data_IF_972107986457
#
_entry.id   IF_972107986457
#
_cell.length_a   1.000
_cell.length_b   1.000
_cell.length_c   1.000
_cell.angle_alpha   90.00
_cell.angle_beta   90.00
_cell.angle_gamma   90.00
#
_symmetry.space_group_name_H-M   'P 1'
#
loop_
_entity.id
_entity.type
_entity.pdbx_description
1 polymer ?
#
# COMPACT_ATOMS: atom_id res chain seq x y z
N UNK A 1 7.39 -13.55 2.45
CA UNK A 1 6.91 -12.47 2.47
C UNK A 1 6.24 -12.14 1.28
N UNK A 2 6.61 -12.25 0.06
CA UNK A 2 6.17 -13.00 -1.29
C UNK A 2 4.74 -13.64 -1.14
N UNK A 3 5.02 -14.74 -0.82
CA UNK A 3 3.71 -15.86 -0.44
C UNK A 3 2.31 -15.03 0.25
N UNK A 4 2.44 -14.02 1.27
CA UNK A 4 1.37 -13.61 2.05
C UNK A 4 1.05 -12.25 0.58
N UNK A 5 1.55 -12.01 0.32
CA UNK A 5 1.16 -11.03 -0.38
C UNK A 5 0.42 -11.87 -1.60
N UNK A 6 0.90 -13.02 -1.86
CA UNK A 6 -0.40 -13.75 -3.25
C UNK A 6 -0.97 -14.80 -2.82
N UNK A 7 -1.26 -14.58 -1.28
CA UNK A 7 -2.20 -15.60 -0.94
C UNK A 7 -3.76 -14.42 -0.95
N UNK A 8 -3.74 -13.12 -0.89
CA UNK A 8 -4.61 -12.62 -0.89
C UNK A 8 -5.00 -11.87 -2.62
N UNK A 9 -3.92 -11.95 -2.93
CA UNK A 9 -3.96 -12.02 -4.62
C UNK A 9 -4.35 -13.45 -5.38
N UNK A 10 -4.37 -14.43 -4.65
CA UNK A 10 -4.60 -15.75 -5.36
C UNK A 10 -6.16 -15.79 -5.11
N UNK A 11 -6.90 -14.96 -4.23
CA UNK A 11 -8.41 -14.88 -4.28
C UNK A 11 -9.01 -14.44 -5.63
N UNK A 12 -8.20 -13.43 -6.28
CA UNK A 12 -8.34 -12.70 -7.16
C UNK A 12 -8.14 -12.98 -8.65
N UNK A 13 -7.54 -14.68 -8.73
CA UNK A 13 -6.68 -14.69 -10.36
C UNK A 13 -7.22 -14.39 -10.93
N UNK A 14 -6.96 -13.11 -11.93
CA UNK A 14 -6.98 -12.98 -13.41
C UNK A 14 -5.76 -12.92 -14.01
N UNK A 15 -5.89 -14.00 -15.12
CA UNK A 15 -4.89 -14.27 -15.91
C UNK A 15 -4.49 -13.43 -16.97
N UNK A 16 -3.49 -12.67 -16.71
CA UNK A 16 -2.49 -11.94 -17.62
C UNK A 16 -1.03 -12.55 -17.46
N UNK A 17 -0.81 -12.55 -18.76
CA UNK A 17 0.10 -12.92 -19.12
C UNK A 17 1.58 -12.49 -18.53
N UNK A 18 1.04 -10.88 -18.92
CA UNK A 18 2.31 -9.37 -18.46
C UNK A 18 2.12 -9.44 -17.07
N UNK A 19 1.05 -9.96 -16.11
CA UNK A 19 1.31 -9.41 -14.57
C UNK A 19 1.91 -10.34 -14.08
N UNK A 20 2.06 -11.81 -13.91
CA UNK A 20 2.88 -12.56 -13.67
C UNK A 20 4.27 -12.38 -13.56
N UNK A 21 5.25 -11.90 -14.93
CA UNK A 21 6.67 -11.83 -14.99
C UNK A 21 6.40 -10.50 -14.03
N UNK A 22 6.22 -9.11 -13.79
CA UNK A 22 6.15 -7.99 -13.68
C UNK A 22 6.33 -8.27 -11.86
N UNK A 23 5.22 -9.25 -11.47
CA UNK A 23 4.91 -9.67 -9.78
C UNK A 23 6.24 -10.35 -9.56
N UNK A 24 7.04 -11.36 -10.29
CA UNK A 24 8.17 -12.30 -9.98
C UNK A 24 9.55 -12.10 -10.38
N UNK A 25 10.05 -10.92 -11.49
CA UNK A 25 10.54 -10.80 -12.37
C UNK A 25 11.38 -9.84 -11.84
N UNK A 26 10.27 -8.52 -12.15
CA UNK A 26 10.60 -7.35 -12.11
C UNK A 26 10.42 -6.61 -10.47
N UNK A 27 10.31 -7.58 -9.54
CA UNK A 27 10.21 -7.05 -7.94
C UNK A 27 9.17 -6.10 -7.95
N UNK A 28 8.09 -6.23 -8.25
CA UNK A 28 6.70 -5.27 -8.20
C UNK A 28 5.82 -5.61 -7.05
N UNK A 29 5.56 -6.78 -6.68
CA UNK A 29 5.27 -6.87 -5.08
C UNK A 29 6.41 -6.43 -3.98
N UNK A 30 7.42 -6.53 -4.58
CA UNK A 30 8.48 -6.11 -2.95
C UNK A 30 8.72 -4.85 -3.27
N UNK A 31 8.38 -4.00 -4.09
CA UNK A 31 8.31 -2.48 -4.70
C UNK A 31 6.59 -1.94 -3.63
N UNK A 32 5.74 -2.57 -4.18
CA UNK A 32 4.51 -2.21 -3.31
C UNK A 32 4.21 -2.38 -2.26
N UNK A 33 5.02 -3.20 -1.20
CA UNK A 33 5.20 -3.52 -0.07
C UNK A 33 5.96 -3.03 0.51
N UNK A 34 7.01 -2.26 0.23
CA UNK A 34 8.35 -1.56 0.70
C UNK A 34 7.06 0.09 0.96
N UNK A 35 6.49 0.43 -0.05
CA UNK A 35 5.73 1.73 -0.26
C UNK A 35 4.84 1.83 0.71
N UNK A 36 4.17 0.37 0.96
CA UNK A 36 3.04 0.42 2.16
C UNK A 36 3.59 0.56 3.14
N UNK A 37 4.73 -0.23 3.57
CA UNK A 37 5.10 -0.32 5.21
C UNK A 37 5.95 1.24 4.95
N UNK A 38 6.33 1.90 3.84
CA UNK A 38 7.18 3.15 4.42
C UNK A 38 5.80 4.24 4.30
N UNK A 39 4.76 3.95 4.04
CA UNK A 39 3.54 5.23 4.22
C UNK A 39 3.18 4.96 5.54
N UNK A 40 2.47 3.86 5.62
CA UNK A 40 2.51 3.13 6.99
C UNK A 40 3.33 3.92 8.69
N UNK A 41 4.94 3.65 8.21
CA UNK A 41 5.50 4.04 9.39
C UNK A 41 5.39 5.54 9.34
N UNK A 42 5.80 6.42 8.11
CA UNK A 42 5.35 7.91 8.43
C UNK A 42 4.20 8.08 8.87
N UNK A 43 2.86 7.90 8.44
CA UNK A 43 1.56 8.25 9.02
C UNK A 43 1.69 7.72 10.45
N UNK A 44 1.99 6.51 11.02
CA UNK A 44 2.40 6.47 12.52
C UNK A 44 3.38 7.28 12.82
N UNK A 45 4.32 7.87 12.85
CA UNK A 45 5.26 8.85 13.25
C UNK A 45 4.75 9.94 13.34
N UNK A 46 3.71 10.44 12.35
CA UNK A 46 2.89 11.66 12.20
C UNK A 46 2.24 11.63 13.22
N UNK A 47 1.18 10.63 13.42
CA UNK A 47 0.04 10.69 14.21
C UNK A 47 0.74 10.82 16.13
N UNK A 48 1.58 9.82 16.43
CA UNK A 48 2.23 10.10 17.64
C UNK A 48 3.16 11.16 17.95
N UNK A 49 3.79 12.06 17.05
CA UNK A 49 4.78 12.25 17.05
C UNK A 49 4.14 14.28 16.79
N UNK A 50 3.80 14.44 15.84
CA UNK A 50 3.70 15.78 14.90
C UNK A 50 2.22 16.31 15.52
N UNK A 51 1.26 15.24 15.27
CA UNK A 51 -0.10 15.52 15.50
C UNK A 51 -0.39 15.91 17.11
N UNK A 52 0.43 15.46 18.05
CA UNK A 52 -0.15 15.87 19.58
C UNK A 52 0.50 17.20 19.77
N UNK A 53 1.30 17.64 18.99
CA UNK A 53 1.98 19.22 19.27
C UNK A 53 0.84 20.16 18.94
N UNK A 54 0.34 19.78 17.40
CA UNK A 54 -0.71 20.98 16.55
C UNK A 54 -2.09 20.58 17.44
N UNK A 55 -2.33 19.61 18.07
CA UNK A 55 -3.67 19.12 18.54
C UNK A 55 -2.91 18.59 19.90
N UNK A 56 -3.09 19.13 20.93
CA UNK A 56 -3.84 17.87 22.56
C UNK A 56 -4.37 17.38 22.31
N UNK A 57 -5.28 17.41 22.35
CA UNK A 57 -6.78 16.53 22.58
C UNK A 57 -7.02 15.59 21.28
N UNK A 58 -5.97 14.55 21.11
CA UNK A 58 -6.31 13.39 19.83
C UNK A 58 -7.19 12.56 20.83
N UNK A 59 -8.30 12.16 19.79
CA UNK A 59 -9.43 11.34 20.62
C UNK A 59 -8.82 9.81 19.35
N UNK A 60 -9.76 8.64 19.85
CA UNK A 60 -9.61 7.44 19.11
C UNK A 60 -10.04 7.75 17.81
N UNK A 61 -11.09 8.67 17.47
CA UNK A 61 -11.22 9.69 16.04
C UNK A 61 -10.46 9.50 15.14
N UNK A 62 -9.56 10.51 15.77
CA UNK A 62 -8.25 10.75 15.22
C UNK A 62 -7.20 9.89 14.73
N UNK A 63 -7.43 8.66 15.92
CA UNK A 63 -6.64 7.48 15.34
C UNK A 63 -7.49 7.09 13.92
N UNK A 64 -8.33 6.82 14.23
CA UNK A 64 -9.09 5.77 13.01
C UNK A 64 -9.38 6.45 11.79
N UNK A 65 -9.12 7.81 11.61
CA UNK A 65 -9.04 8.67 10.34
C UNK A 65 -7.69 8.74 10.12
N UNK A 66 -7.00 8.67 10.87
CA UNK A 66 -5.19 8.96 10.02
C UNK A 66 -5.26 7.49 9.73
N UNK A 67 -5.93 6.48 10.46
CA UNK A 67 -5.64 5.36 9.39
C UNK A 67 -6.17 4.62 8.16
N UNK A 68 -7.44 5.57 8.66
CA UNK A 68 -8.67 5.35 7.04
C UNK A 68 -7.19 6.19 5.60
N UNK A 69 -6.91 7.36 6.26
CA UNK A 69 -6.44 8.06 4.87
C UNK A 69 -5.01 7.37 4.88
N UNK A 70 -4.21 6.88 5.78
CA UNK A 70 -3.28 6.04 5.39
C UNK A 70 -3.58 5.20 4.14
N UNK A 71 -4.60 4.47 4.35
CA UNK A 71 -5.10 3.27 3.74
C UNK A 71 -5.60 3.77 2.12
N UNK A 72 -6.23 5.27 2.16
CA UNK A 72 -6.28 5.92 1.04
C UNK A 72 -5.15 6.50 -0.15
N UNK A 73 -4.14 6.67 0.83
CA UNK A 73 -2.57 7.11 0.32
C UNK A 73 -2.16 6.14 0.03
N UNK A 74 -1.54 4.88 0.71
CA UNK A 74 -1.26 3.59 0.22
C UNK A 74 -1.87 3.06 -1.11
N UNK A 75 -3.27 3.15 -0.86
CA UNK A 75 -3.88 2.81 -2.26
C UNK A 75 -3.69 3.46 -3.85
N UNK A 76 -3.62 4.53 -3.63
CA UNK A 76 -3.56 5.64 -4.85
C UNK A 76 -1.35 5.56 -5.16
N UNK A 77 -0.90 5.13 -4.13
CA UNK A 77 0.60 5.27 -4.47
C UNK A 77 1.28 4.40 -4.80
N UNK A 78 0.41 3.26 -4.31
CA UNK A 78 0.61 1.51 -5.39
C UNK A 78 -0.09 2.02 -6.59
N UNK A 79 -0.83 2.72 -6.82
CA UNK A 79 -1.56 2.49 -8.05
C UNK A 79 -0.95 3.23 -9.10
N UNK A 80 -0.73 4.24 -9.18
CA UNK A 80 0.38 5.34 -9.65
C UNK A 80 1.71 4.04 -9.82
N UNK A 81 2.20 4.22 -9.33
CA UNK A 81 3.63 3.34 -8.87
C UNK A 81 3.37 2.16 -10.02
N UNK A 82 2.45 1.40 -9.62
CA UNK A 82 2.38 -0.11 -10.36
C UNK A 82 2.13 0.66 -11.74
N UNK A 83 1.01 1.15 -12.36
CA UNK A 83 0.97 1.94 -13.69
C UNK A 83 1.78 2.09 -14.29
N UNK A 84 2.84 3.11 -13.91
CA UNK A 84 4.16 3.76 -14.75
C UNK A 84 5.53 2.37 -14.29
N UNK A 85 5.50 1.69 -13.36
CA UNK A 85 6.63 0.42 -13.26
C UNK A 85 5.86 -0.45 -14.54
N UNK A 86 4.82 -0.55 -14.74
CA UNK A 86 4.13 -1.51 -16.13
C UNK A 86 4.08 -0.93 -17.42
N UNK A 87 3.55 0.13 -17.73
CA UNK A 87 4.27 0.59 -18.84
C UNK A 87 5.81 1.05 -19.42
N UNK A 88 6.74 1.16 -18.27
CA UNK A 88 8.33 1.19 -18.22
C UNK A 88 8.64 -0.29 -18.21
N UNK A 89 7.79 -1.56 -18.04
CA UNK A 89 8.12 -2.80 -18.38
C UNK A 89 7.75 -3.33 -19.80
N UNK A 90 6.87 -3.04 -20.09
CA UNK A 90 6.25 -3.17 -21.70
C UNK A 90 7.24 -2.67 -22.79
N UNK A 91 7.22 -1.46 -22.24
CA UNK A 91 8.38 -0.50 -23.10
C UNK A 91 9.86 -0.83 -23.43
N UNK A 92 10.07 -1.65 -22.41
CA UNK A 92 11.75 -2.36 -22.39
C UNK A 92 11.55 -3.63 -22.85
N UNK A 93 10.53 -3.73 -23.10
CA UNK A 93 10.53 -5.44 -23.42
C UNK A 93 10.02 -5.56 -24.70
N UNK A 94 10.00 -4.52 -25.47
CA UNK A 94 9.08 -4.12 -27.24
C UNK A 94 7.95 -5.36 -26.93
N UNK A 95 6.57 -5.35 -26.02
CA UNK A 95 5.51 -5.53 -25.78
C UNK A 95 4.18 -5.22 -26.69
N UNK A 96 5.19 -4.03 -26.83
CA UNK A 96 4.14 -3.12 -27.57
C UNK A 96 3.68 -3.50 -29.15
N UNK A 97 4.53 -3.96 -29.76
CA UNK A 97 4.21 -4.58 -31.02
C UNK A 97 4.05 -6.17 -31.29
N UNK A 98 4.20 -6.91 -30.11
CA UNK A 98 3.67 -8.22 -29.97
C UNK A 98 2.49 -8.32 -29.48
N UNK A 99 1.45 -7.49 -28.15
CA UNK A 99 0.38 -7.80 -27.97
C UNK A 99 -0.13 -6.11 -27.83
N UNK A 100 -1.23 -6.18 -28.91
CA UNK A 100 -2.16 -5.04 -29.05
C UNK A 100 -3.10 -4.29 -27.63
N UNK A 101 -3.10 -5.60 -27.29
CA UNK A 101 -3.96 -6.20 -25.62
C UNK A 101 -3.09 -5.51 -24.34
N UNK A 102 -2.29 -5.51 -24.36
CA UNK A 102 -1.31 -5.08 -23.72
C UNK A 102 -1.18 -3.22 -23.13
N UNK A 103 -1.41 -3.08 -24.26
CA UNK A 103 -1.49 -1.37 -24.47
C UNK A 103 -3.17 -0.96 -23.76
N UNK A 104 -4.11 -1.80 -24.28
CA UNK A 104 -5.25 -1.59 -23.86
C UNK A 104 -5.64 -1.93 -22.46
N UNK A 105 -4.76 -2.93 -21.64
CA UNK A 105 -5.04 -2.81 -20.55
C UNK A 105 -4.00 -2.02 -19.40
N UNK A 106 -3.17 -1.51 -20.15
CA UNK A 106 -2.61 -0.19 -19.11
C UNK A 106 -3.49 0.77 -19.76
N UNK A 107 -4.12 1.51 -20.66
CA UNK A 107 -4.97 2.66 -20.60
C UNK A 107 -6.23 2.67 -19.68
N UNK A 108 -6.62 1.10 -19.73
CA UNK A 108 -7.82 1.29 -18.93
C UNK A 108 -8.33 1.17 -17.72
N UNK A 109 -6.83 0.96 -16.84
CA UNK A 109 -6.48 0.80 -15.54
C UNK A 109 -6.82 -0.80 -15.52
N UNK A 110 -6.63 -1.65 -15.73
CA UNK A 110 -6.63 -3.41 -15.36
C UNK A 110 -7.22 -3.31 -13.63
N UNK A 111 -8.52 -4.36 -13.66
CA UNK A 111 -8.86 -4.86 -12.41
C UNK A 111 -7.71 -5.46 -11.53
N UNK A 112 -6.37 -5.77 -12.24
CA UNK A 112 -5.45 -6.24 -11.57
C UNK A 112 -4.91 -5.00 -10.71
N UNK A 113 -4.71 -3.82 -11.24
CA UNK A 113 -3.54 -2.82 -11.05
C UNK A 113 -4.80 -2.40 -9.36
N UNK A 114 -6.10 -2.24 -9.95
CA UNK A 114 -7.24 -1.91 -9.03
C UNK A 114 -6.83 -3.11 -7.52
N UNK A 115 -6.45 -4.46 -7.67
CA UNK A 115 -6.79 -5.32 -6.74
C UNK A 115 -5.54 -4.80 -5.73
N UNK A 116 -4.34 -4.81 -6.78
CA UNK A 116 -2.81 -4.28 -6.08
C UNK A 116 -3.02 -3.99 -5.19
N UNK A 117 -3.60 -2.50 -5.39
CA UNK A 117 -3.84 -1.42 -5.07
C UNK A 117 -4.88 -1.50 -3.60
N UNK A 118 -6.21 -1.98 -3.86
CA UNK A 118 -6.96 -2.56 -2.75
C UNK A 118 -6.32 -3.33 -1.51
N UNK A 119 -5.43 -4.42 -2.37
CA UNK A 119 -4.29 -5.28 -1.34
C UNK A 119 -3.47 -4.27 -0.29
N UNK A 120 -2.94 -3.70 -0.69
CA UNK A 120 -1.58 -2.76 -0.54
C UNK A 120 -2.82 -2.13 0.48
N UNK A 121 -3.52 -1.38 0.47
CA UNK A 121 -4.64 -0.67 1.56
C UNK A 121 -5.04 -1.21 2.43
N UNK A 122 -5.63 -2.85 2.44
CA UNK A 122 -5.37 -3.80 3.68
C UNK A 122 -4.58 -3.97 4.25
N UNK A 123 -3.59 -4.21 3.35
CA UNK A 123 -2.06 -4.51 4.05
C UNK A 123 -1.88 -2.81 5.00
N UNK A 124 -1.90 -2.04 4.31
CA UNK A 124 -1.70 -0.56 5.22
C UNK A 124 -2.31 -0.22 6.68
N UNK A 125 -3.50 -0.68 6.24
CA UNK A 125 -4.06 -0.75 7.83
C UNK A 125 -3.51 -1.55 9.20
N UNK A 126 -3.34 -2.66 8.55
CA UNK A 126 -2.28 -3.96 9.40
C UNK A 126 -0.71 -3.65 9.67
N UNK A 127 -0.30 -2.70 8.64
CA UNK A 127 1.31 -2.05 9.59
C UNK A 127 0.85 -0.85 10.08
N UNK A 128 0.04 0.05 10.15
CA UNK A 128 -0.16 1.11 10.35
C UNK A 128 -0.80 0.92 12.45
N UNK A 129 -1.59 -0.15 12.61
CA UNK A 129 -1.98 -0.48 13.59
C UNK A 129 -0.56 -1.63 14.20
N UNK A 130 0.08 -2.18 13.84
CA UNK A 130 1.27 -3.01 14.32
C UNK A 130 2.52 -1.56 14.30
N UNK A 131 2.60 -0.94 13.38
CA UNK A 131 3.81 0.27 13.77
C UNK A 131 3.13 1.00 14.80
N UNK A 132 1.70 1.29 15.22
CA UNK A 132 1.79 2.05 15.91
C UNK A 132 1.42 1.75 17.52
N UNK A 133 1.36 0.27 17.55
CA UNK A 133 1.71 -0.62 19.06
C UNK A 133 2.96 -0.14 19.36
N UNK A 134 3.94 -0.26 18.36
CA UNK A 134 5.15 -0.25 18.55
C UNK A 134 5.85 1.28 18.85
N UNK A 135 5.41 2.30 18.41
CA UNK A 135 5.53 3.44 18.52
C UNK A 135 5.33 4.22 19.28
N UNK A 136 3.70 3.72 19.77
CA UNK A 136 3.11 4.44 21.20
C UNK A 136 4.05 4.14 22.52
N UNK A 137 4.87 3.41 22.67
CA UNK A 137 6.07 3.34 23.20
C UNK A 137 6.56 4.53 24.07
N UNK A 138 7.27 5.46 22.75
CA UNK A 138 8.52 6.08 22.59
C UNK A 138 7.66 7.29 21.70
N UNK A 139 6.54 7.31 21.92
CA UNK A 139 5.66 8.87 21.69
C UNK A 139 5.33 9.80 23.02
N UNK A 140 5.83 11.27 22.66
CA UNK A 140 5.39 11.54 24.42
C UNK A 140 3.86 11.66 24.67
N UNK A 141 3.08 11.18 24.10
CA UNK A 141 1.53 11.56 24.44
C UNK A 141 0.95 9.88 24.30
N UNK A 142 2.17 8.99 24.21
CA UNK A 142 1.60 7.43 24.08
C UNK A 142 0.57 7.04 24.69
N UNK A 143 0.44 6.97 25.86
CA UNK A 143 -0.20 6.22 26.95
C UNK A 143 -1.16 6.03 26.97
N UNK A 144 -2.06 6.96 26.87
CA UNK A 144 -3.48 7.53 26.37
C UNK A 144 -4.24 6.76 25.45
N UNK A 145 -3.77 7.02 23.89
CA UNK A 145 -4.06 6.90 22.70
C UNK A 145 -4.14 4.90 22.30
N UNK A 146 -5.33 4.89 21.73
CA UNK A 146 -5.34 3.23 21.12
C UNK A 146 -4.11 2.80 20.44
N UNK A 147 -3.93 1.73 20.27
CA UNK A 147 -4.88 0.68 20.29
C UNK A 147 -5.38 -0.25 21.69
N UNK A 148 -4.61 0.00 22.53
CA UNK A 148 -5.30 -0.41 23.89
C UNK A 148 -4.78 0.45 25.23
N UNK A 149 -6.24 1.56 24.86
CA UNK A 149 -6.59 2.85 26.13
C UNK A 149 -6.59 2.00 27.12
N UNK A 150 -6.54 2.54 28.30
CA UNK A 150 -7.07 1.81 29.37
C UNK A 150 -8.18 2.11 29.42
#
# INVERSE_FOLDING_TARGET
MEKLYFLLLRVFESSGDVWVPWYTTSGGLTLSFLITLGISLLFAVLFYFVLPRIKPALTNLHFYLTMFVNAVVCFFAVFFVAKSSIENYITANGLEEIDPMAINTISTGTVDMWLVSANSAIYSLIFFFLISIIIKRWGPYGTNLIPFGK
#
